data_IF_091709235044
#
_entry.id   IF_091709235044
#
_cell.length_a   1.000
_cell.length_b   1.000
_cell.length_c   1.000
_cell.angle_alpha   90.00
_cell.angle_beta   90.00
_cell.angle_gamma   90.00
#
_symmetry.space_group_name_H-M   'P 1'
#
loop_
_entity.id
_entity.type
_entity.pdbx_description
1 polymer ?
#
# COMPACT_ATOMS: atom_id res chain seq x y z
N UNK A 1 -35.95 -27.96 21.37
CA UNK A 1 -35.21 -26.53 21.48
C UNK A 1 -33.80 -26.96 21.54
N UNK A 2 -33.40 -28.05 20.84
CA UNK A 2 -31.53 -28.49 21.11
C UNK A 2 -31.24 -28.51 19.46
N UNK A 3 -31.21 -28.45 18.64
CA UNK A 3 -31.12 -29.23 16.85
C UNK A 3 -30.27 -28.09 16.07
N UNK A 4 -30.40 -26.79 17.05
CA UNK A 4 -30.18 -25.64 16.02
C UNK A 4 -28.92 -24.93 16.14
N UNK A 5 -28.31 -25.04 17.11
CA UNK A 5 -26.93 -24.72 17.59
C UNK A 5 -25.20 -25.18 17.43
N UNK A 6 -25.56 -26.53 16.45
CA UNK A 6 -24.29 -27.04 15.89
C UNK A 6 -24.17 -26.34 14.47
N UNK A 7 -24.03 -25.91 13.56
CA UNK A 7 -24.20 -25.22 12.50
C UNK A 7 -23.12 -24.36 12.43
N UNK A 8 -22.81 -23.57 13.42
CA UNK A 8 -21.77 -22.41 13.57
C UNK A 8 -20.07 -22.19 13.69
N UNK A 9 -20.14 -23.81 14.23
CA UNK A 9 -18.37 -23.72 14.36
C UNK A 9 -17.93 -24.29 13.74
N UNK A 10 -16.77 -24.04 13.11
CA UNK A 10 -15.84 -24.68 12.37
C UNK A 10 -15.87 -24.13 11.20
N UNK A 11 -15.50 -23.15 10.65
CA UNK A 11 -14.28 -22.62 9.72
C UNK A 11 -13.59 -22.01 10.84
N UNK A 12 -12.10 -22.54 10.69
CA UNK A 12 -10.66 -22.39 10.78
C UNK A 12 -10.42 -20.71 11.36
N UNK A 13 -10.67 -20.37 11.97
CA UNK A 13 -10.14 -18.61 11.45
C UNK A 13 -8.61 -18.29 10.84
N UNK A 14 -8.00 -19.32 11.09
CA UNK A 14 -6.81 -19.67 9.74
C UNK A 14 -7.00 -19.34 8.35
N UNK A 15 -8.22 -20.41 8.21
CA UNK A 15 -8.98 -20.32 6.42
C UNK A 15 -9.68 -19.30 6.33
N UNK A 16 -10.38 -18.40 6.86
CA UNK A 16 -10.66 -16.98 6.88
C UNK A 16 -9.99 -15.90 6.71
N UNK A 17 -8.43 -15.68 7.27
CA UNK A 17 -7.39 -14.40 7.16
C UNK A 17 -6.56 -14.95 6.50
N UNK A 18 -6.67 -16.06 6.16
CA UNK A 18 -5.21 -16.38 4.91
C UNK A 18 -5.89 -16.56 3.64
N UNK A 19 -5.66 -15.58 2.75
CA UNK A 19 -6.23 -15.36 1.56
C UNK A 19 -5.78 -16.69 0.86
N UNK A 20 -6.16 -17.26 -0.32
CA UNK A 20 -5.54 -17.65 -1.39
C UNK A 20 -4.67 -17.61 -2.22
N UNK A 21 -4.59 -16.19 -2.31
CA UNK A 21 -3.64 -15.29 -3.16
C UNK A 21 -2.47 -14.66 -2.49
N UNK A 22 -0.94 -15.04 -2.25
CA UNK A 22 0.13 -14.62 -1.92
C UNK A 22 0.37 -13.08 -2.68
N UNK A 23 0.58 -11.51 -1.64
CA UNK A 23 1.30 -10.84 -2.80
C UNK A 23 2.22 -10.69 -1.70
N UNK A 24 3.65 -10.75 -2.95
CA UNK A 24 4.90 -10.35 -2.51
C UNK A 24 5.41 -9.37 -3.53
N UNK A 25 5.10 -7.81 -3.16
CA UNK A 25 5.38 -6.83 -3.71
C UNK A 25 6.79 -6.59 -3.94
N UNK A 26 7.63 -7.59 -3.51
CA UNK A 26 9.18 -6.62 -3.86
C UNK A 26 9.52 -7.68 -4.79
N UNK A 27 9.23 -9.60 -5.10
CA UNK A 27 9.11 -9.76 -5.65
C UNK A 27 8.48 -9.62 -7.25
N UNK A 28 7.39 -8.95 -7.18
CA UNK A 28 6.40 -8.11 -8.42
C UNK A 28 7.49 -7.52 -8.77
N UNK A 29 7.81 -6.41 -8.41
CA UNK A 29 8.91 -4.98 -8.46
C UNK A 29 9.96 -5.57 -8.87
N UNK A 30 10.41 -6.53 -8.78
CA UNK A 30 11.91 -7.34 -9.32
C UNK A 30 10.90 -7.89 -11.07
N UNK A 31 10.20 -8.53 -10.71
CA UNK A 31 9.49 -8.74 -12.24
C UNK A 31 9.20 -8.17 -13.39
N UNK A 32 9.04 -6.88 -12.17
CA UNK A 32 8.26 -5.58 -13.40
C UNK A 32 9.84 -5.15 -14.13
N UNK A 33 11.00 -4.84 -13.25
CA UNK A 33 11.97 -4.42 -13.50
C UNK A 33 12.73 -4.95 -14.78
N UNK A 34 12.24 -6.67 -14.74
CA UNK A 34 13.14 -6.94 -15.94
C UNK A 34 12.34 -6.48 -17.49
N UNK A 35 11.31 -6.94 -16.89
CA UNK A 35 10.35 -6.68 -18.09
C UNK A 35 10.62 -4.73 -18.39
N UNK A 36 11.37 -4.06 -17.98
CA UNK A 36 11.48 -2.82 -18.32
C UNK A 36 10.71 -1.99 -18.20
N UNK A 37 9.72 -2.51 -16.79
CA UNK A 37 8.63 -1.20 -16.65
C UNK A 37 8.44 -0.82 -15.52
N UNK A 38 7.58 0.10 -14.95
CA UNK A 38 7.59 0.58 -13.60
C UNK A 38 6.50 -0.43 -12.98
N UNK A 39 6.86 -0.55 -11.61
CA UNK A 39 5.50 -1.37 -11.03
C UNK A 39 4.89 -0.03 -10.20
N UNK A 40 3.26 -0.25 -10.10
CA UNK A 40 2.27 0.21 -10.04
C UNK A 40 1.50 -0.09 -8.87
N UNK A 41 1.39 0.82 -8.25
CA UNK A 41 0.15 0.46 -6.67
C UNK A 41 -0.73 1.74 -7.22
N UNK A 42 -1.98 1.46 -6.62
CA UNK A 42 -2.89 2.65 -6.82
C UNK A 42 -3.51 2.40 -5.30
N UNK A 43 -3.98 3.32 -4.26
CA UNK A 43 -4.14 3.50 -3.25
C UNK A 43 -5.57 3.96 -3.34
N UNK A 44 -6.72 3.05 -2.71
CA UNK A 44 -8.09 3.71 -3.09
C UNK A 44 -9.01 2.89 -2.10
N UNK A 45 -10.19 4.17 -1.77
CA UNK A 45 -11.48 3.77 -0.47
C UNK A 45 -11.23 4.85 -0.18
N UNK A 46 -12.62 4.95 0.99
CA UNK A 46 -13.53 6.11 1.40
C UNK A 46 -12.44 7.15 1.81
N UNK A 47 -13.40 8.37 2.17
CA UNK A 47 -12.70 9.11 3.12
C UNK A 47 -11.97 8.93 4.25
N UNK A 48 -10.53 9.61 4.84
CA UNK A 48 -10.66 9.65 6.17
C UNK A 48 -9.87 7.87 6.32
N UNK A 49 -9.56 7.11 5.41
CA UNK A 49 -9.13 5.59 6.20
C UNK A 49 -7.36 5.76 5.72
N UNK A 50 -7.00 7.01 6.02
CA UNK A 50 -5.57 6.99 5.86
C UNK A 50 -4.53 6.69 4.47
N UNK A 51 -5.37 6.80 3.30
CA UNK A 51 -4.48 6.52 1.77
C UNK A 51 -3.32 7.36 2.14
N UNK A 52 -3.26 8.37 1.81
CA UNK A 52 -2.20 9.52 1.87
C UNK A 52 -0.87 9.34 2.87
N UNK A 53 -1.16 8.69 4.04
CA UNK A 53 -0.20 8.33 5.22
C UNK A 53 0.37 6.79 4.40
N UNK A 54 -0.52 6.06 4.65
CA UNK A 54 -0.48 4.59 4.20
C UNK A 54 0.58 4.53 3.10
N UNK A 55 0.65 5.21 1.87
CA UNK A 55 1.19 5.62 0.83
C UNK A 55 2.68 5.98 1.20
N UNK A 56 2.30 7.63 1.99
CA UNK A 56 3.91 7.57 2.25
C UNK A 56 4.93 7.00 3.47
N UNK A 57 3.96 5.80 4.28
CA UNK A 57 5.18 4.63 4.34
C UNK A 57 5.22 3.94 4.13
N UNK A 58 4.56 3.11 3.08
CA UNK A 58 4.71 2.28 1.74
C UNK A 58 6.09 2.83 1.30
N UNK A 59 5.89 3.82 0.74
CA UNK A 59 7.19 4.06 0.35
C UNK A 59 8.30 4.71 1.06
N UNK A 60 8.44 4.95 2.02
CA UNK A 60 9.58 4.57 3.14
C UNK A 60 10.27 2.97 3.15
N UNK A 61 9.18 2.54 2.89
CA UNK A 61 9.53 0.98 3.61
C UNK A 61 10.19 0.74 1.83
N UNK A 62 10.04 0.71 0.55
CA UNK A 62 10.33 0.50 -0.80
C UNK A 62 11.68 1.33 -0.59
N UNK A 63 11.83 2.32 0.09
CA UNK A 63 13.01 3.44 -0.20
C UNK A 63 14.19 2.09 0.84
N UNK A 64 13.58 1.95 2.06
CA UNK A 64 14.92 1.23 3.04
C UNK A 64 14.93 -0.58 1.97
N UNK A 65 14.33 -0.87 0.93
CA UNK A 65 14.40 -1.59 0.20
C UNK A 65 15.40 -1.36 -1.00
N UNK A 66 15.83 0.27 -0.84
CA UNK A 66 16.18 0.28 -2.25
C UNK A 66 16.14 0.42 -3.61
N UNK A 67 14.48 0.59 -3.13
CA UNK A 67 13.38 1.16 -4.48
C UNK A 67 13.45 2.41 -4.78
N UNK A 68 13.53 3.25 -5.87
CA UNK A 68 12.98 4.40 -6.15
C UNK A 68 11.69 4.64 -6.22
N UNK A 69 10.76 4.88 -5.61
CA UNK A 69 8.95 5.87 -5.83
C UNK A 69 8.73 7.60 -6.43
N UNK A 70 8.11 6.95 -7.54
CA UNK A 70 7.55 8.31 -7.85
C UNK A 70 5.87 8.47 -7.10
N UNK A 71 5.68 9.33 -6.48
CA UNK A 71 4.24 9.70 -6.41
C UNK A 71 3.64 10.69 -7.06
N UNK A 72 2.59 9.68 -7.56
CA UNK A 72 1.38 10.88 -8.80
C UNK A 72 0.05 11.24 -7.45
N UNK A 73 0.29 12.38 -7.54
CA UNK A 73 -1.04 13.40 -7.09
C UNK A 73 -2.71 12.87 -7.28
N UNK A 74 -3.37 11.89 -7.12
CA UNK A 74 -4.31 11.65 -8.10
C UNK A 74 -5.64 12.30 -7.19
N UNK A 75 -5.25 12.43 -6.02
CA UNK A 75 -6.33 13.35 -4.79
C UNK A 75 -6.82 14.78 -5.13
N UNK A 76 -7.21 15.06 -6.17
CA UNK A 76 -7.80 16.35 -7.40
C UNK A 76 -9.08 16.97 -6.37
N UNK A 77 -9.65 16.88 -5.41
CA UNK A 77 -11.06 17.07 -5.13
C UNK A 77 -10.97 17.77 -3.49
N UNK A 78 -10.13 16.83 -2.86
CA UNK A 78 -9.87 17.50 -1.67
C UNK A 78 -8.65 18.23 -0.92
N UNK A 79 -9.35 19.55 -0.73
CA UNK A 79 -8.69 21.09 -0.42
C UNK A 79 -7.48 20.38 0.04
N UNK A 80 -6.01 20.54 0.02
CA UNK A 80 -4.69 20.83 1.00
C UNK A 80 -4.32 19.12 0.49
N UNK A 81 -4.69 18.45 -0.51
CA UNK A 81 -4.25 16.62 -0.63
C UNK A 81 -3.02 16.66 -1.24
N UNK A 82 -2.97 17.62 -2.32
CA UNK A 82 -1.75 17.78 -2.94
C UNK A 82 -0.38 18.28 -2.20
N UNK A 83 -0.92 19.25 -0.91
CA UNK A 83 0.26 20.03 -0.12
C UNK A 83 0.55 18.63 0.87
N UNK A 84 -0.59 18.03 1.47
CA UNK A 84 -0.47 16.79 2.30
C UNK A 84 0.88 15.68 1.63
N UNK A 85 0.88 15.31 0.03
CA UNK A 85 1.53 14.38 -0.20
C UNK A 85 2.90 15.35 -0.73
N UNK A 86 3.04 16.67 -1.17
CA UNK A 86 4.02 17.53 -1.10
C UNK A 86 4.64 17.39 0.55
N UNK A 87 4.20 17.28 1.51
CA UNK A 87 4.67 17.37 2.71
C UNK A 87 5.66 15.83 3.12
N UNK A 88 4.51 15.14 2.71
CA UNK A 88 5.43 13.42 2.95
C UNK A 88 6.59 13.32 2.14
N UNK A 89 6.92 13.86 0.73
CA UNK A 89 8.15 13.89 0.10
C UNK A 89 8.70 14.67 0.19
N UNK A 90 8.43 15.83 1.09
CA UNK A 90 9.61 16.59 1.48
C UNK A 90 10.57 15.93 2.88
N UNK A 91 9.78 15.02 3.68
CA UNK A 91 10.65 14.14 4.47
C UNK A 91 10.98 13.14 4.00
N UNK A 92 10.39 12.70 3.30
CA UNK A 92 10.83 11.16 2.91
C UNK A 92 12.11 11.64 2.10
N UNK A 93 12.58 12.51 1.03
CA UNK A 93 14.01 12.63 0.57
C UNK A 93 15.01 13.75 1.56
N UNK A 94 14.39 13.82 3.21
CA UNK A 94 15.25 13.66 3.99
C UNK A 94 15.78 12.66 4.44
N UNK A 95 15.07 12.03 4.39
CA UNK A 95 15.56 10.57 4.86
C UNK A 95 15.96 10.19 3.82
N UNK A 96 15.94 9.92 2.89
CA UNK A 96 16.61 9.15 1.63
C UNK A 96 16.89 10.29 0.47
N UNK A 97 17.60 10.90 0.35
CA UNK A 97 17.69 11.93 -0.44
C UNK A 97 17.89 11.09 -2.13
N UNK A 98 17.07 11.74 -2.94
CA UNK A 98 16.88 11.38 -4.28
C UNK A 98 16.50 10.07 -4.70
N UNK A 99 15.75 9.60 -3.91
CA UNK A 99 15.22 8.18 -3.86
C UNK A 99 13.51 8.62 -3.89
N UNK A 100 13.01 9.79 -3.71
CA UNK A 100 11.50 9.86 -3.74
C UNK A 100 11.21 10.86 -4.94
N UNK A 101 10.34 11.14 -6.01
CA UNK A 101 10.21 12.01 -7.25
C UNK A 101 8.80 12.25 -6.90
#
# INVERSE_FOLDING_TARGET
MLLLNQRIRYVSRSHLLTPKRRVDILRDIVEAKREGRPYVVVFCGVNGVGKSTNLAKITFWLNENNHRVLIAAGDTFRAGAVEQLRTHTKHLNALHPNSVQ
#
